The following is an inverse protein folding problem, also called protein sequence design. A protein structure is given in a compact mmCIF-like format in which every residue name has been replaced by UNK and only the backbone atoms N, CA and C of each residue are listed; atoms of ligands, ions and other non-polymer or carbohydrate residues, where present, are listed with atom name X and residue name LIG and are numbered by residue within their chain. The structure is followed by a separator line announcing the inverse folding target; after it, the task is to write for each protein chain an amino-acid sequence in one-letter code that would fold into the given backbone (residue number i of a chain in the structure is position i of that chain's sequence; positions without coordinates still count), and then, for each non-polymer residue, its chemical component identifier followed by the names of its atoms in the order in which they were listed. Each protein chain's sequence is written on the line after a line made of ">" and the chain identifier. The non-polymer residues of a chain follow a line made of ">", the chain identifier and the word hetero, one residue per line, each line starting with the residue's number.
data_IF_191621245370
#
_entry.id   IF_191621245370
#
_cell.length_a   1.000
_cell.length_b   1.000
_cell.length_c   1.000
_cell.angle_alpha   90.00
_cell.angle_beta   90.00
_cell.angle_gamma   90.00
#
_symmetry.space_group_name_H-M   'P 1'
#
loop_
_entity.id
_entity.type
_entity.pdbx_description
1 polymer ?
#
# COMPACT_ATOMS: atom_id res chain seq x y z
N UNK A 1 -7.48 26.69 -14.28
CA UNK A 1 -8.91 27.26 -13.13
C UNK A 1 -8.58 26.28 -12.05
N UNK A 2 -8.78 24.60 -11.97
CA UNK A 2 -8.73 24.43 -10.70
C UNK A 2 -7.85 24.11 -10.12
N UNK A 3 -6.24 24.01 -10.19
CA UNK A 3 -5.36 24.10 -9.39
C UNK A 3 -5.08 25.70 -9.07
N UNK A 4 -5.60 26.48 -9.95
CA UNK A 4 -5.26 27.96 -8.89
C UNK A 4 -6.58 28.47 -8.19
N UNK A 5 -7.86 27.37 -8.22
CA UNK A 5 -8.91 27.36 -7.31
C UNK A 5 -8.00 27.10 -6.12
N UNK A 6 -7.72 25.56 -5.99
CA UNK A 6 -6.61 24.98 -5.16
C UNK A 6 -5.94 25.83 -3.80
N UNK A 7 -5.15 26.47 -5.02
CA UNK A 7 -4.21 27.27 -4.13
C UNK A 7 -4.73 28.47 -3.16
N UNK A 8 -5.78 28.74 -3.95
CA UNK A 8 -6.38 29.81 -3.14
C UNK A 8 -7.00 29.62 -2.43
N UNK A 9 -7.93 28.01 -2.50
CA UNK A 9 -8.79 27.80 -1.16
C UNK A 9 -7.89 27.49 -0.04
N UNK A 10 -6.32 26.68 -0.50
CA UNK A 10 -5.82 26.41 0.77
C UNK A 10 -4.92 27.96 1.16
N UNK A 11 -4.86 28.92 0.75
CA UNK A 11 -4.24 30.37 1.31
C UNK A 11 -5.74 30.63 2.13
N UNK A 12 -6.88 30.37 1.33
CA UNK A 12 -8.20 31.22 2.54
C UNK A 12 -8.18 30.17 3.68
N UNK A 13 -7.94 29.01 3.52
CA UNK A 13 -8.12 28.16 4.58
C UNK A 13 -7.26 28.18 5.77
N UNK A 14 -5.44 28.61 5.01
CA UNK A 14 -4.40 28.80 6.10
C UNK A 14 -4.52 30.31 6.91
N UNK A 15 -5.08 31.28 6.03
CA UNK A 15 -5.27 33.39 6.50
C UNK A 15 -6.65 32.79 7.30
N UNK A 16 -7.49 32.28 7.02
CA UNK A 16 -8.81 31.78 7.67
C UNK A 16 -8.35 31.18 8.75
N UNK A 17 -7.62 30.40 9.11
CA UNK A 17 -7.69 30.21 10.52
C UNK A 17 -6.75 30.39 11.49
N UNK A 18 -5.75 31.55 11.19
CA UNK A 18 -4.85 32.54 11.54
C UNK A 18 -5.41 33.91 11.77
N UNK A 19 -6.76 34.66 11.16
CA UNK A 19 -7.04 35.64 11.45
C UNK A 19 -8.79 35.50 11.82
N UNK A 20 -9.07 34.82 10.98
CA UNK A 20 -10.64 34.59 11.41
C UNK A 20 -11.24 33.29 12.74
N UNK A 21 -10.22 32.45 12.83
CA UNK A 21 -10.41 31.82 14.11
C UNK A 21 -9.63 32.07 15.12
N UNK A 22 -8.66 32.75 15.05
CA UNK A 22 -8.11 33.03 16.42
C UNK A 22 -8.97 34.36 17.24
N UNK A 23 -9.79 34.67 17.47
CA UNK A 23 -10.90 35.18 18.05
C UNK A 23 -12.00 34.58 18.50
N UNK A 24 -12.59 33.45 17.61
CA UNK A 24 -13.21 32.12 18.10
C UNK A 24 -13.35 31.53 19.38
N UNK A 25 -14.38 31.41 20.12
CA UNK A 25 -14.44 30.75 21.58
C UNK A 25 -14.27 29.21 20.98
N UNK A 26 -13.50 28.42 21.69
CA UNK A 26 -12.64 27.09 21.88
C UNK A 26 -13.96 26.28 21.39
N UNK A 27 -14.88 26.39 22.49
CA UNK A 27 -16.56 25.88 22.09
C UNK A 27 -17.21 25.87 20.68
N UNK A 28 -17.02 26.68 19.76
CA UNK A 28 -17.29 26.62 18.63
C UNK A 28 -16.44 25.76 17.61
N UNK A 29 -15.04 25.78 17.99
CA UNK A 29 -14.21 24.55 17.06
C UNK A 29 -14.94 23.48 16.21
N UNK A 30 -15.33 22.87 17.21
CA UNK A 30 -16.29 21.74 16.95
C UNK A 30 -17.12 21.56 15.62
N UNK A 31 -18.12 23.05 15.79
CA UNK A 31 -18.70 23.30 14.51
C UNK A 31 -17.91 23.52 13.26
N UNK A 32 -17.15 24.14 13.71
CA UNK A 32 -16.28 24.55 12.77
C UNK A 32 -15.71 23.22 11.75
N UNK A 33 -15.17 22.46 13.13
CA UNK A 33 -14.28 21.36 11.74
C UNK A 33 -15.21 20.91 11.19
N UNK A 34 -16.65 20.20 11.93
CA UNK A 34 -17.62 19.63 11.08
C UNK A 34 -18.05 20.22 9.91
N UNK A 35 -18.04 21.49 9.47
CA UNK A 35 -18.26 22.24 8.40
C UNK A 35 -17.18 22.19 7.49
N UNK A 36 -16.34 22.26 7.96
CA UNK A 36 -14.89 22.37 6.84
C UNK A 36 -14.57 20.34 6.83
N UNK A 37 -15.19 19.72 7.43
CA UNK A 37 -15.20 18.28 7.20
C UNK A 37 -16.32 17.94 5.98
N UNK A 38 -17.26 18.72 6.05
CA UNK A 38 -18.32 18.52 4.98
C UNK A 38 -17.92 19.43 3.48
N UNK A 39 -17.88 20.61 3.99
CA UNK A 39 -16.89 20.99 2.71
C UNK A 39 -15.81 20.33 2.21
N UNK A 40 -15.03 19.39 2.77
CA UNK A 40 -14.12 19.12 1.91
C UNK A 40 -14.60 17.68 1.49
N UNK A 41 -15.44 17.02 2.10
CA UNK A 41 -16.41 15.42 1.84
C UNK A 41 -16.84 16.51 0.07
N UNK A 42 -17.81 17.64 0.58
CA UNK A 42 -18.59 17.76 -0.69
C UNK A 42 -17.89 18.22 -1.74
N UNK A 43 -16.31 18.94 -1.69
CA UNK A 43 -15.12 19.51 -2.83
C UNK A 43 -14.86 17.96 -3.45
N UNK A 44 -14.63 16.80 -2.56
CA UNK A 44 -14.28 15.26 -2.63
C UNK A 44 -15.77 14.82 -3.62
N UNK A 45 -16.85 15.30 -3.32
CA UNK A 45 -17.94 14.54 -4.40
C UNK A 45 -18.04 15.48 -6.00
N UNK A 46 -17.39 16.49 -5.56
CA UNK A 46 -17.26 16.78 -7.19
C UNK A 46 -15.94 16.60 -7.83
N UNK A 47 -15.05 16.39 -6.88
CA UNK A 47 -13.89 15.66 -7.51
C UNK A 47 -13.59 14.63 -8.39
N UNK A 48 -14.33 13.23 -7.52
CA UNK A 48 -15.01 12.08 -7.99
C UNK A 48 -15.53 11.86 -9.06
N UNK A 49 -16.17 12.54 -9.60
CA UNK A 49 -16.68 12.93 -11.00
C UNK A 49 -16.55 12.98 -12.23
N UNK A 50 -14.84 12.75 -12.24
CA UNK A 50 -13.96 12.49 -13.31
C UNK A 50 -12.69 11.57 -12.84
N UNK A 51 -12.12 10.91 -14.44
CA UNK A 51 -11.20 10.12 -14.42
C UNK A 51 -9.94 11.02 -14.05
N UNK A 52 -9.24 10.84 -13.39
CA UNK A 52 -7.55 11.30 -13.02
C UNK A 52 -6.61 10.58 -14.16
N UNK A 53 -5.36 11.06 -14.38
CA UNK A 53 -4.57 10.81 -15.11
C UNK A 53 -3.44 11.42 -13.91
N UNK A 54 -2.46 10.60 -13.41
CA UNK A 54 -1.30 11.49 -12.85
C UNK A 54 -0.28 11.00 -13.18
N UNK A 55 0.42 12.16 -13.69
CA UNK A 55 1.97 11.67 -14.16
C UNK A 55 2.79 11.69 -12.76
N UNK A 56 3.48 11.23 -13.04
CA UNK A 56 5.06 10.74 -12.45
C UNK A 56 5.97 10.52 -12.34
N UNK A 57 6.87 11.77 -11.70
CA UNK A 57 8.20 11.83 -12.21
C UNK A 57 9.21 11.61 -11.08
N UNK A 58 10.05 10.76 -11.11
CA UNK A 58 10.79 10.32 -10.11
C UNK A 58 12.54 10.11 -10.43
N UNK A 59 12.82 11.16 -10.24
CA UNK A 59 13.86 10.95 -10.89
C UNK A 59 14.55 10.87 -12.54
N UNK A 60 15.21 10.22 -13.28
CA UNK A 60 14.83 9.80 -14.77
C UNK A 60 13.92 9.12 -14.89
N UNK A 61 12.87 8.66 -14.08
CA UNK A 61 11.75 7.70 -14.23
C UNK A 61 10.11 8.77 -14.23
N UNK A 62 9.74 8.19 -15.48
CA UNK A 62 8.48 8.96 -15.66
C UNK A 62 7.53 7.81 -16.28
N UNK A 63 6.47 7.85 -15.42
CA UNK A 63 5.21 6.90 -15.67
C UNK A 63 3.74 8.15 -15.74
N UNK A 64 2.35 6.84 -15.76
CA UNK A 64 1.14 7.83 -15.51
C UNK A 64 0.54 6.60 -14.82
N UNK A 65 -0.30 7.48 -13.97
CA UNK A 65 -1.07 6.54 -13.13
C UNK A 65 -2.76 7.46 -13.63
N UNK A 66 -3.34 6.07 -13.71
CA UNK A 66 -4.58 6.21 -14.55
C UNK A 66 -5.46 5.63 -13.12
N UNK A 67 -6.40 6.87 -12.77
CA UNK A 67 -7.67 6.60 -11.61
C UNK A 67 -8.95 7.08 -11.58
N UNK A 68 -9.89 6.07 -11.97
CA UNK A 68 -11.05 5.87 -12.28
C UNK A 68 -12.05 6.75 -11.53
N UNK A 69 -13.03 7.42 -12.29
CA UNK A 69 -13.85 8.12 -11.62
C UNK A 69 -14.53 7.28 -10.36
N UNK A 70 -14.81 7.09 -9.33
CA UNK A 70 -15.67 6.55 -8.52
C UNK A 70 -14.34 5.42 -7.40
N UNK A 71 -13.33 6.06 -7.66
CA UNK A 71 -12.28 5.61 -6.98
C UNK A 71 -11.74 6.31 -5.84
N UNK A 72 -12.53 6.35 -4.67
CA UNK A 72 -12.63 7.80 -3.72
C UNK A 72 -11.41 7.90 -2.62
N UNK A 73 -10.41 6.24 -2.40
CA UNK A 73 -9.07 6.33 -1.47
C UNK A 73 -8.25 6.43 -2.95
N UNK A 74 -8.18 6.38 -4.38
CA UNK A 74 -7.26 6.61 -4.86
C UNK A 74 -7.42 8.24 -5.47
N UNK A 75 -8.67 8.46 -5.65
CA UNK A 75 -8.96 10.28 -5.47
C UNK A 75 -8.08 11.03 -4.63
N UNK A 76 -8.39 10.69 -3.14
CA UNK A 76 -7.60 11.30 -2.30
C UNK A 76 -6.39 11.47 -2.18
N UNK A 77 -5.93 10.17 -2.20
CA UNK A 77 -4.57 10.09 -2.64
C UNK A 77 -3.40 10.87 -4.27
N UNK A 78 -4.17 10.89 -5.04
CA UNK A 78 -3.38 11.08 -6.01
C UNK A 78 -4.06 12.44 -6.75
N UNK A 79 -4.79 12.74 -6.07
CA UNK A 79 -5.36 14.63 -6.48
C UNK A 79 -4.02 15.48 -5.87
N UNK A 80 -3.59 14.61 -4.38
CA UNK A 80 -2.84 15.34 -3.90
C UNK A 80 -1.30 15.50 -4.62
N UNK A 81 -0.79 14.20 -5.29
CA UNK A 81 0.20 14.18 -6.38
C UNK A 81 -0.29 14.76 -8.46
N UNK A 82 -0.85 15.36 -8.30
CA UNK A 82 -1.34 16.03 -9.43
C UNK A 82 -0.27 17.23 -10.02
N UNK A 83 0.44 17.98 -9.37
CA UNK A 83 1.51 18.73 -9.43
C UNK A 83 3.13 18.23 -10.06
N UNK A 84 2.92 16.86 -10.51
CA UNK A 84 4.22 15.64 -10.81
C UNK A 84 5.44 16.01 -9.52
N UNK A 85 5.42 16.76 -8.62
CA UNK A 85 6.59 17.24 -7.84
C UNK A 85 6.89 16.28 -6.45
N UNK A 86 5.58 15.79 -6.09
CA UNK A 86 5.40 14.72 -4.79
C UNK A 86 5.48 13.23 -5.37
N UNK A 87 6.19 12.83 -4.51
CA UNK A 87 6.53 10.94 -4.38
C UNK A 87 5.66 10.81 -3.81
N UNK A 88 4.77 9.50 -4.13
CA UNK A 88 3.82 8.48 -3.27
C UNK A 88 4.56 7.99 -2.30
N UNK A 89 4.87 7.64 -1.23
CA UNK A 89 5.68 6.77 -0.06
C UNK A 89 7.44 6.74 -0.16
N UNK A 90 7.86 8.18 -0.26
CA UNK A 90 8.93 8.38 -0.97
C UNK A 90 10.25 7.42 -0.21
N UNK A 91 10.17 7.01 1.12
CA UNK A 91 10.94 6.21 2.02
C UNK A 91 10.90 4.45 1.27
N UNK A 92 9.60 4.14 0.65
CA UNK A 92 9.67 3.05 0.10
C UNK A 92 10.39 2.74 -1.27
N UNK A 93 9.76 4.02 -1.59
CA UNK A 93 10.75 4.16 -3.25
C UNK A 93 11.86 4.08 -2.83
N UNK A 94 12.70 4.75 -2.04
CA UNK A 94 14.01 4.91 -1.69
C UNK A 94 14.41 3.48 -1.24
N UNK A 95 13.77 3.34 -0.73
CA UNK A 95 14.03 1.10 0.15
C UNK A 95 14.18 0.51 -1.47
N UNK A 96 13.15 0.19 -2.45
CA UNK A 96 12.86 -0.67 -3.53
C UNK A 96 14.26 0.19 -4.32
N UNK A 97 14.01 1.45 -4.48
CA UNK A 97 15.24 1.39 -5.50
C UNK A 97 16.85 1.26 -5.41
N UNK A 98 17.00 0.72 -3.84
CA UNK A 98 18.41 0.38 -3.50
C UNK A 98 18.09 -0.95 -3.43
N UNK A 99 17.31 -1.91 -2.94
CA UNK A 99 16.98 -3.05 -3.16
C UNK A 99 17.05 -3.61 -4.92
N UNK A 100 16.45 -2.80 -5.40
CA UNK A 100 17.13 -3.23 -7.29
C UNK A 100 17.79 -3.08 -7.96
N UNK A 101 18.52 -2.03 -7.05
CA UNK A 101 20.54 -1.88 -7.47
C UNK A 101 21.02 -3.06 -7.36
N UNK A 102 20.79 -3.13 -6.09
CA UNK A 102 21.77 -4.93 -5.70
C UNK A 102 21.20 -5.68 -5.86
N UNK A 103 19.73 -6.45 -6.35
CA UNK A 103 19.48 -7.44 -6.86
C UNK A 103 20.20 -8.13 -8.80
N UNK A 104 20.80 -9.31 -8.77
CA UNK A 104 21.62 -8.94 -10.28
C UNK A 104 20.59 -9.16 -10.83
N UNK A 105 19.21 -9.90 -10.56
CA UNK A 105 18.12 -10.60 -11.55
C UNK A 105 16.54 -10.30 -10.82
N UNK A 106 16.67 -8.94 -10.37
CA UNK A 106 15.37 -8.46 -10.08
C UNK A 106 14.29 -8.86 -10.34
N UNK A 107 13.04 -9.38 -10.02
CA UNK A 107 11.97 -9.95 -10.30
C UNK A 107 10.90 -9.54 -9.54
N UNK A 108 10.34 -8.63 -9.55
CA UNK A 108 8.97 -7.95 -8.75
C UNK A 108 7.74 -8.73 -8.81
N UNK A 109 7.36 -8.70 -7.62
CA UNK A 109 6.43 -8.86 -7.47
C UNK A 109 4.95 -7.82 -6.44
N UNK A 110 4.26 -7.37 -6.77
CA UNK A 110 3.63 -6.05 -5.74
C UNK A 110 2.50 -6.86 -5.67
N UNK A 111 1.89 -7.03 -4.49
CA UNK A 111 0.90 -7.93 -3.82
C UNK A 111 0.08 -7.07 -2.96
N UNK A 112 -1.41 -6.75 -3.58
CA UNK A 112 -1.98 -5.89 -3.48
C UNK A 112 -1.53 -4.25 -4.27
N UNK A 113 -1.58 -4.59 -5.50
CA UNK A 113 -1.21 -3.48 -6.50
C UNK A 113 -1.89 -2.20 -6.67
N UNK A 114 -3.10 -2.54 -6.13
CA UNK A 114 -4.18 -1.27 -6.10
C UNK A 114 -4.36 -0.79 -7.68
N UNK A 115 -3.66 0.38 -7.78
CA UNK A 115 -3.60 1.38 -9.42
C UNK A 115 -2.33 0.93 -10.18
N UNK A 116 -1.46 -0.19 -9.76
CA UNK A 116 -0.32 -0.16 -10.13
C UNK A 116 0.69 0.92 -9.97
N UNK A 117 0.90 1.62 -8.90
CA UNK A 117 2.23 2.66 -8.53
C UNK A 117 3.51 1.97 -8.70
N UNK A 118 3.94 1.40 -7.76
CA UNK A 118 4.96 0.79 -7.51
C UNK A 118 5.27 -0.45 -8.98
N UNK A 119 4.13 -1.33 -9.48
CA UNK A 119 4.37 -1.90 -10.61
C UNK A 119 4.69 -1.11 -11.66
N UNK A 120 4.46 0.31 -12.00
CA UNK A 120 4.51 0.93 -13.38
C UNK A 120 6.31 1.08 -12.92
N UNK A 121 6.24 1.90 -11.71
CA UNK A 121 7.69 2.33 -10.77
C UNK A 121 8.94 1.48 -11.57
N UNK A 122 8.90 0.43 -11.03
CA UNK A 122 9.85 -0.88 -11.04
C UNK A 122 9.84 -0.96 -12.21
N UNK A 123 8.82 -1.82 -13.13
CA UNK A 123 9.11 -1.71 -14.66
C UNK A 123 9.61 -0.82 -15.34
N UNK A 124 9.48 0.45 -15.09
CA UNK A 124 9.92 1.42 -15.79
C UNK A 124 11.68 1.59 -15.05
N UNK A 125 11.84 1.24 -14.08
CA UNK A 125 13.35 1.07 -13.49
C UNK A 125 14.16 0.20 -14.11
N UNK A 126 13.53 -0.78 -14.37
CA UNK A 126 14.07 -2.79 -15.07
C UNK A 126 14.00 -2.56 -16.43
N UNK A 127 13.76 -1.37 -17.22
CA UNK A 127 13.44 -1.07 -18.87
C UNK A 127 13.20 -2.15 -19.54
N UNK A 128 12.11 -2.73 -19.32
CA UNK A 128 11.58 -3.88 -19.70
C UNK A 128 11.83 -5.06 -19.53
N UNK A 129 13.11 -5.26 -19.12
CA UNK A 129 13.69 -6.50 -19.63
C UNK A 129 13.30 -8.13 -18.50
N UNK A 130 12.50 -7.77 -17.68
CA UNK A 130 12.18 -8.77 -16.70
C UNK A 130 10.73 -8.18 -16.29
N UNK A 131 9.76 -9.20 -16.02
CA UNK A 131 8.28 -9.23 -15.62
C UNK A 131 7.97 -8.81 -13.84
N UNK A 132 7.57 -8.05 -14.37
CA UNK A 132 6.66 -7.24 -12.75
C UNK A 132 5.33 -7.37 -13.08
N UNK A 133 5.00 -8.75 -11.56
CA UNK A 133 3.60 -9.30 -11.33
C UNK A 133 3.28 -8.11 -10.79
N UNK A 134 2.03 -7.92 -10.78
CA UNK A 134 0.86 -7.33 -10.31
C UNK A 134 -0.02 -7.86 -9.77
N UNK A 135 -0.54 -8.32 -8.48
CA UNK A 135 -1.24 -9.08 -7.76
C UNK A 135 -2.66 -8.27 -7.24
N UNK A 136 -3.71 -8.56 -7.60
CA UNK A 136 -4.49 -7.24 -7.01
C UNK A 136 -6.00 -8.45 -7.02
N UNK A 137 -6.93 -8.21 -6.05
CA UNK A 137 -8.11 -9.14 -6.02
C UNK A 137 -9.37 -8.16 -6.65
N UNK A 138 -9.26 -7.11 -6.62
CA UNK A 138 -10.22 -6.40 -7.42
C UNK A 138 -10.27 -5.66 -8.71
N UNK A 139 -11.27 -6.44 -9.42
CA UNK A 139 -11.42 -6.69 -10.84
C UNK A 139 -10.70 -5.20 -11.53
N UNK A 140 -11.78 -3.94 -10.98
CA UNK A 140 -11.62 -2.92 -11.42
C UNK A 140 -10.22 -2.57 -11.35
N UNK A 141 -10.10 -2.14 -10.24
CA UNK A 141 -8.19 -2.10 -9.76
C UNK A 141 -7.21 -2.74 -10.97
N UNK A 142 -7.31 -3.89 -11.70
CA UNK A 142 -6.46 -5.38 -12.38
C UNK A 142 -6.77 -4.15 -13.66
N UNK A 143 -8.22 -3.86 -14.20
CA UNK A 143 -8.47 -2.75 -15.33
C UNK A 143 -7.28 -1.21 -15.19
N UNK A 144 -7.16 -1.23 -14.01
CA UNK A 144 -6.72 0.62 -13.76
C UNK A 144 -5.09 0.23 -13.84
N UNK A 145 -4.66 -0.96 -13.16
CA UNK A 145 -3.46 -1.56 -13.49
C UNK A 145 -3.12 -1.33 -14.90
N UNK A 146 -3.97 -2.36 -15.79
CA UNK A 146 -3.62 -2.45 -17.43
C UNK A 146 -3.74 -0.68 -17.81
N UNK A 147 -4.46 0.07 -17.16
CA UNK A 147 -4.70 1.42 -18.10
C UNK A 147 -3.67 2.24 -18.25
N UNK A 148 -2.90 2.16 -16.61
CA UNK A 148 -2.00 3.14 -16.51
C UNK A 148 -0.31 2.28 -16.90
N UNK A 149 -0.47 0.60 -17.03
CA UNK A 149 1.01 0.52 -18.08
C UNK A 149 0.86 0.89 -19.18
N UNK A 150 -0.25 0.35 -19.66
CA UNK A 150 -1.03 1.09 -21.26
C UNK A 150 -0.46 2.86 -21.71
N UNK A 151 -0.93 3.79 -20.80
CA UNK A 151 -0.50 5.46 -20.22
C UNK A 151 1.17 5.47 -20.53
N UNK A 152 1.39 4.66 -19.72
CA UNK A 152 2.89 4.73 -19.61
C UNK A 152 4.04 3.97 -20.66
N UNK A 153 3.74 3.47 -21.76
CA UNK A 153 3.87 1.97 -22.45
C UNK A 153 4.47 1.50 -21.99
N UNK A 154 4.23 0.52 -21.23
CA UNK A 154 4.79 -0.53 -20.39
C UNK A 154 3.87 -1.95 -20.93
N UNK A 155 4.95 -2.93 -20.91
CA UNK A 155 4.73 -3.91 -21.70
C UNK A 155 4.80 -4.98 -21.03
N UNK A 156 5.70 -5.06 -20.08
CA UNK A 156 6.02 -6.33 -19.01
C UNK A 156 5.51 -6.81 -17.61
N UNK A 157 4.39 -5.79 -17.31
CA UNK A 157 3.62 -6.17 -16.41
C UNK A 157 2.34 -7.15 -16.68
N UNK A 158 2.33 -8.11 -15.93
CA UNK A 158 1.30 -9.11 -15.86
C UNK A 158 0.61 -9.11 -14.96
N UNK A 159 -0.51 -8.56 -14.99
CA UNK A 159 -1.57 -8.45 -14.19
C UNK A 159 -2.29 -9.69 -13.62
N UNK A 160 -2.30 -10.23 -12.25
CA UNK A 160 -2.74 -11.34 -12.12
C UNK A 160 -3.93 -11.64 -11.01
N UNK A 161 -5.29 -11.02 -12.09
CA UNK A 161 -6.37 -11.28 -10.47
C UNK A 161 -6.82 -12.22 -9.67
N UNK A 162 -5.91 -12.25 -8.53
CA UNK A 162 -6.26 -13.15 -7.62
C UNK A 162 -6.15 -12.49 -6.43
N UNK A 163 -7.59 -13.60 -5.24
CA UNK A 163 -7.71 -13.37 -3.90
C UNK A 163 -6.64 -13.97 -3.54
N UNK A 164 -5.75 -13.36 -2.55
CA UNK A 164 -4.40 -14.32 -1.76
C UNK A 164 -5.17 -14.47 -0.25
N UNK A 165 -5.02 -15.91 0.22
CA UNK A 165 -4.85 -15.82 0.96
C UNK A 165 -3.91 -16.88 1.64
N UNK A 166 -4.23 -18.08 2.66
CA UNK A 166 -3.50 -19.19 3.05
C UNK A 166 -3.65 -20.98 2.24
N UNK A 167 -5.32 -20.78 1.99
CA UNK A 167 -5.34 -22.11 1.48
C UNK A 167 -6.71 -21.54 0.20
N UNK A 168 -7.05 -22.61 -0.23
CA UNK A 168 -8.08 -21.88 -1.73
C UNK A 168 -9.69 -22.44 -0.38
N UNK A 169 -10.29 -21.50 -0.59
CA UNK A 169 -11.41 -21.47 -0.28
C UNK A 169 -12.67 -20.53 -1.27
N UNK A 170 -13.15 -20.78 -0.80
CA UNK A 170 -15.05 -19.93 -1.20
C UNK A 170 -15.22 -18.68 -0.67
N UNK A 171 -15.31 -16.77 -1.34
CA UNK A 171 -15.14 -16.40 -0.22
C UNK A 171 -16.60 -15.41 -0.95
N UNK A 172 -17.19 -14.39 -0.22
CA UNK A 172 -17.90 -13.42 -0.91
C UNK A 172 -17.00 -12.59 -0.78
N UNK A 173 -16.63 -11.11 -2.30
CA UNK A 173 -15.91 -10.36 -2.11
C UNK A 173 -16.79 -9.38 -2.37
N UNK A 174 -17.16 -7.92 -1.87
CA UNK A 174 -17.50 -6.58 -2.25
C UNK A 174 -17.10 -5.60 -1.68
N UNK A 175 -16.46 -5.26 -3.16
CA UNK A 175 -16.00 -3.87 -2.80
C UNK A 175 -14.67 -4.18 -2.25
N UNK A 176 -13.78 -3.98 -1.37
CA UNK A 176 -12.60 -3.81 -0.71
C UNK A 176 -12.57 -4.86 0.40
N UNK A 177 -13.85 -5.20 0.67
CA UNK A 177 -14.35 -6.23 1.56
C UNK A 177 -14.59 -7.87 1.42
N UNK A 178 -13.84 -8.54 1.71
CA UNK A 178 -13.95 -10.30 2.30
C UNK A 178 -14.35 -10.78 3.02
N UNK A 179 -15.04 -12.04 3.17
CA UNK A 179 -16.25 -12.44 3.97
C UNK A 179 -16.17 -13.99 4.20
N UNK A 180 -16.22 -14.88 4.68
CA UNK A 180 -16.29 -16.13 4.32
C UNK A 180 -17.81 -16.17 4.54
N UNK A 181 -18.74 -17.56 4.04
CA UNK A 181 -20.11 -18.03 4.44
C UNK A 181 -20.33 -17.46 5.84
N UNK A 182 -20.02 -18.51 6.64
CA UNK A 182 -19.86 -19.07 7.90
C UNK A 182 -20.33 -17.12 8.80
N UNK A 183 -19.03 -16.37 8.23
CA UNK A 183 -19.38 -14.95 8.82
C UNK A 183 -20.78 -14.43 8.50
N UNK A 184 -20.90 -14.04 7.60
CA UNK A 184 -22.04 -13.79 6.39
C UNK A 184 -23.45 -14.22 7.14
N UNK A 185 -23.34 -15.53 7.94
CA UNK A 185 -24.68 -16.03 8.52
C UNK A 185 -24.64 -15.27 9.54
N UNK A 186 -23.58 -15.54 10.40
CA UNK A 186 -22.99 -14.79 12.03
C UNK A 186 -23.54 -13.20 11.98
N UNK A 187 -23.33 -12.77 10.51
CA UNK A 187 -23.57 -10.93 10.72
C UNK A 187 -24.80 -11.01 10.06
N UNK A 188 -25.21 -12.12 9.31
CA UNK A 188 -27.29 -11.18 9.17
C UNK A 188 -27.92 -10.87 10.39
N UNK A 189 -27.28 -11.45 11.67
CA UNK A 189 -28.10 -11.34 12.55
C UNK A 189 -28.00 -9.65 12.95
N UNK A 190 -27.32 -8.92 12.81
CA UNK A 190 -26.76 -7.43 12.63
C UNK A 190 -27.12 -6.66 11.85
N UNK A 191 -28.40 -5.88 11.49
CA UNK A 191 -28.83 -5.39 10.64
C UNK A 191 -27.86 -4.04 10.00
N UNK A 192 -27.46 -4.12 9.24
CA UNK A 192 -26.08 -3.04 8.55
C UNK A 192 -26.55 -3.32 6.94
N UNK A 193 -26.64 -1.88 6.50
CA UNK A 193 -27.26 -1.68 5.34
C UNK A 193 -25.95 -2.33 4.19
N UNK A 194 -24.85 -2.35 5.33
CA UNK A 194 -23.48 -2.41 4.47
C UNK A 194 -23.69 -4.33 3.62
N UNK A 195 -24.20 -4.89 4.74
CA UNK A 195 -24.41 -6.19 4.98
C UNK A 195 -25.60 -6.74 4.09
N UNK A 196 -26.23 -5.67 4.06
CA UNK A 196 -26.92 -6.13 2.77
C UNK A 196 -27.32 -5.81 1.45
N UNK A 197 -25.96 -4.78 1.31
CA UNK A 197 -25.37 -4.54 -0.12
C UNK A 197 -24.15 -5.88 -0.36
N UNK A 198 -23.28 -6.72 0.79
CA UNK A 198 -22.65 -7.50 0.51
C UNK A 198 -23.34 -8.60 0.10
N UNK A 199 -24.29 -9.15 0.47
CA UNK A 199 -25.48 -9.90 0.34
C UNK A 199 -25.99 -10.08 -1.13
N UNK A 200 -26.66 -8.90 -1.90
CA UNK A 200 -26.99 -8.59 -2.84
C UNK A 200 -26.23 -8.02 -4.29
N UNK A 201 -25.10 -7.47 -3.70
CA UNK A 201 -24.07 -7.42 -4.79
C UNK A 201 -22.58 -8.12 -4.64
N UNK A 202 -22.07 -8.55 -3.71
CA UNK A 202 -21.17 -9.70 -3.35
C UNK A 202 -20.66 -10.84 -4.59
N UNK A 203 -19.31 -10.77 -4.60
CA UNK A 203 -19.06 -11.90 -6.01
C UNK A 203 -18.65 -12.95 -5.31
N UNK A 204 -18.87 -14.27 -5.57
CA UNK A 204 -18.22 -15.20 -5.22
C UNK A 204 -16.92 -15.44 -5.94
N UNK A 205 -15.70 -15.06 -4.85
CA UNK A 205 -14.53 -15.22 -5.18
C UNK A 205 -13.67 -16.73 -4.75
N UNK A 206 -12.96 -17.63 -5.06
CA UNK A 206 -11.93 -18.27 -5.00
C UNK A 206 -10.50 -18.13 -4.59
N UNK A 207 -10.03 -17.71 -3.41
CA UNK A 207 -8.53 -17.59 -2.68
C UNK A 207 -8.06 -18.28 -3.53
N UNK A 208 -6.26 -18.13 -3.47
CA UNK A 208 -5.31 -18.88 -3.83
C UNK A 208 -4.26 -18.29 -3.40
N UNK A 209 -3.30 -19.50 -3.19
CA UNK A 209 -2.08 -19.07 -2.39
C UNK A 209 -1.09 -18.72 -3.11
N UNK A 210 0.19 -17.61 -2.70
CA UNK A 210 1.04 -16.84 -3.71
C UNK A 210 2.06 -18.68 -3.86
N UNK A 211 1.78 -19.45 -3.27
CA UNK A 211 3.01 -20.54 -3.58
C UNK A 211 2.19 -21.25 -4.98
N UNK A 212 0.94 -21.61 -5.13
CA UNK A 212 0.20 -22.00 -5.92
C UNK A 212 0.03 -21.23 -7.70
N UNK A 213 0.15 -19.74 -6.96
CA UNK A 213 -0.03 -18.93 -8.39
C UNK A 213 1.67 -18.61 -8.90
N UNK A 214 2.57 -18.64 -8.29
CA UNK A 214 4.04 -18.74 -8.95
C UNK A 214 4.63 -20.16 -9.09
N UNK A 215 4.05 -21.66 -8.79
CA UNK A 215 4.15 -22.36 -9.14
C UNK A 215 4.13 -22.84 -10.83
N UNK A 216 3.16 -22.22 -10.77
CA UNK A 216 2.89 -21.97 -13.26
C UNK A 216 3.81 -21.64 -13.80
N UNK A 217 4.68 -20.45 -13.08
CA UNK A 217 5.62 -19.30 -13.41
C UNK A 217 7.04 -19.76 -13.72
N UNK A 218 7.47 -19.55 -15.17
CA UNK A 218 8.55 -19.67 -15.43
C UNK A 218 9.88 -19.09 -14.68
N UNK A 219 9.46 -17.77 -14.60
CA UNK A 219 10.18 -16.64 -13.82
C UNK A 219 9.45 -16.23 -12.46
N UNK A 220 10.07 -16.55 -11.10
CA UNK A 220 9.79 -16.49 -9.95
C UNK A 220 10.17 -15.18 -9.31
N UNK A 221 9.43 -14.25 -8.70
CA UNK A 221 9.55 -12.97 -8.24
C UNK A 221 10.93 -13.37 -6.83
N UNK A 222 11.69 -12.54 -6.59
CA UNK A 222 12.61 -12.83 -5.33
C UNK A 222 12.40 -11.24 -4.54
N UNK A 223 11.77 -10.03 -5.45
CA UNK A 223 11.63 -9.05 -4.13
C UNK A 223 10.03 -8.96 -4.78
N UNK A 224 9.48 -8.98 -3.38
CA UNK A 224 7.96 -8.80 -3.20
C UNK A 224 7.56 -7.38 -2.38
N UNK A 225 6.37 -6.77 -2.91
CA UNK A 225 5.93 -5.79 -1.87
C UNK A 225 4.84 -6.04 -1.78
N UNK A 226 4.11 -5.89 -0.55
CA UNK A 226 3.03 -6.25 -0.13
C UNK A 226 2.58 -5.21 0.87
N UNK A 227 0.93 -4.99 0.36
CA UNK A 227 0.26 -4.09 1.30
C UNK A 227 -1.10 -4.60 0.96
N UNK A 228 -1.54 -5.40 1.93
CA UNK A 228 -3.10 -5.70 1.77
C UNK A 228 -3.84 -5.77 3.09
N UNK A 229 -3.79 -4.31 3.49
CA UNK A 229 -4.57 -4.17 4.66
C UNK A 229 -5.39 -5.13 5.58
N UNK A 230 -4.28 -5.97 5.91
CA UNK A 230 -4.95 -6.91 7.35
C UNK A 230 -4.93 -8.49 6.62
N UNK A 231 -4.72 -8.54 5.34
CA UNK A 231 -4.40 -10.03 4.97
C UNK A 231 -3.28 -10.56 5.61
N UNK A 232 -2.04 -9.65 5.33
CA UNK A 232 -0.84 -9.97 5.47
C UNK A 232 -0.76 -11.57 6.36
N UNK A 233 -1.17 -11.98 7.15
CA UNK A 233 -0.57 -13.57 8.20
C UNK A 233 -1.26 -14.23 6.98
N UNK A 234 -2.52 -14.24 6.62
CA UNK A 234 -2.85 -15.45 6.15
C UNK A 234 -1.83 -15.72 4.36
N UNK A 235 -1.55 -14.44 3.96
CA UNK A 235 -1.11 -14.41 2.29
C UNK A 235 0.51 -14.97 2.87
N UNK A 236 1.24 -14.78 3.75
CA UNK A 236 2.69 -15.12 4.10
C UNK A 236 2.47 -16.41 4.69
N UNK A 237 1.35 -17.00 5.51
CA UNK A 237 1.51 -18.02 5.79
C UNK A 237 1.54 -19.31 4.17
N UNK A 238 0.73 -18.97 3.62
CA UNK A 238 -0.04 -19.46 2.43
C UNK A 238 1.53 -19.16 1.08
N UNK A 239 2.21 -18.74 1.60
CA UNK A 239 3.27 -18.21 0.85
C UNK A 239 4.65 -18.87 1.52
N UNK A 240 4.83 -20.14 1.92
CA UNK A 240 6.42 -20.24 2.82
C UNK A 240 7.54 -21.06 1.71
N UNK A 241 6.75 -21.73 0.96
CA UNK A 241 7.54 -22.17 -0.72
C UNK A 241 8.08 -21.10 -0.81
N UNK A 242 7.51 -20.23 -2.06
CA UNK A 242 7.87 -19.24 -2.26
C UNK A 242 8.98 -18.23 -1.39
N UNK A 243 8.86 -17.43 -0.30
CA UNK A 243 9.56 -17.00 0.58
C UNK A 243 10.87 -17.78 1.05
N UNK A 244 10.85 -18.99 1.46
CA UNK A 244 11.94 -19.77 1.58
C UNK A 244 12.92 -19.66 0.34
N UNK A 245 12.11 -19.94 -0.34
CA UNK A 245 13.48 -20.50 -1.70
C UNK A 245 13.62 -19.61 -2.80
N UNK A 246 12.70 -18.68 -2.95
CA UNK A 246 12.84 -17.48 -3.83
C UNK A 246 13.00 -16.12 -3.79
N UNK A 247 12.14 -15.72 -2.72
CA UNK A 247 12.50 -14.57 -1.98
C UNK A 247 13.20 -13.88 -0.98
N UNK A 248 14.08 -12.97 -1.90
CA UNK A 248 15.58 -12.58 -1.14
C UNK A 248 15.03 -10.92 -0.11
N UNK A 249 13.80 -10.33 -0.55
CA UNK A 249 13.87 -9.08 0.18
C UNK A 249 12.01 -8.96 0.13
N UNK A 250 11.74 -8.76 1.03
CA UNK A 250 10.10 -8.01 1.24
C UNK A 250 9.91 -7.04 1.77
N UNK A 251 9.33 -6.06 0.91
CA UNK A 251 8.98 -4.61 1.76
C UNK A 251 6.96 -4.66 2.14
N UNK A 252 6.92 -4.77 3.32
CA UNK A 252 5.83 -5.17 3.64
C UNK A 252 5.42 -3.66 4.63
N UNK A 253 4.20 -3.25 4.26
CA UNK A 253 3.13 -2.95 5.12
C UNK A 253 2.22 -3.58 6.47
N UNK A 254 2.49 -3.99 7.54
CA UNK A 254 1.81 -4.52 8.46
C UNK A 254 0.70 -3.65 9.15
N UNK A 255 -0.11 -3.25 8.73
CA UNK A 255 -1.26 -3.07 9.20
C UNK A 255 -1.49 -3.60 10.70
N UNK A 256 -2.29 -2.39 11.07
CA UNK A 256 -2.84 -2.18 12.80
C UNK A 256 -3.31 -4.00 12.86
N UNK A 257 -3.35 -4.43 14.50
CA UNK A 257 -3.66 -5.55 15.23
C UNK A 257 -5.48 -5.62 14.73
N UNK A 258 -6.30 -4.85 14.51
CA UNK A 258 -7.27 -4.89 14.41
C UNK A 258 -8.06 -5.21 13.46
N UNK A 259 -6.78 -4.71 11.75
CA UNK A 259 -7.06 -5.03 10.80
C UNK A 259 -6.82 -6.44 10.30
N UNK A 260 -5.36 -6.83 11.21
CA UNK A 260 -5.16 -8.55 11.25
C UNK A 260 -6.14 -9.09 11.85
N UNK A 261 -7.15 -9.32 12.71
CA UNK A 261 -8.28 -9.35 13.14
C UNK A 261 -8.97 -9.43 12.52
N UNK A 262 -9.39 -8.90 11.50
CA UNK A 262 -10.62 -9.05 10.81
C UNK A 262 -10.12 -9.47 9.65
N UNK A 263 -8.53 -9.57 8.95
CA UNK A 263 -8.72 -10.47 7.94
C UNK A 263 -7.84 -11.33 8.03
N UNK A 264 -6.86 -11.50 8.87
CA UNK A 264 -6.15 -12.54 8.89
C UNK A 264 -6.22 -12.89 10.64
N UNK A 265 -7.85 -13.78 10.56
CA UNK A 265 -7.65 -13.88 12.46
C UNK A 265 -6.87 -15.09 12.96
N UNK A 266 -6.17 -15.08 14.65
CA UNK A 266 -5.13 -16.11 14.70
C UNK A 266 -3.83 -15.62 14.46
N UNK A 267 -3.48 -14.19 13.59
CA UNK A 267 -2.30 -13.61 13.91
C UNK A 267 -2.05 -12.86 13.91
N UNK A 268 -0.69 -12.68 14.91
CA UNK A 268 -0.47 -10.96 15.56
C UNK A 268 0.66 -10.48 14.59
N UNK A 269 1.17 -9.19 14.53
CA UNK A 269 2.00 -8.80 14.34
C UNK A 269 3.39 -9.49 14.87
N UNK A 270 3.33 -10.06 15.84
CA UNK A 270 4.49 -10.57 16.38
C UNK A 270 4.77 -12.11 15.57
N UNK A 271 3.91 -12.64 15.42
CA UNK A 271 3.49 -13.61 15.33
C UNK A 271 3.84 -14.04 13.19
N UNK A 272 3.59 -12.95 12.92
CA UNK A 272 4.23 -12.54 11.39
C UNK A 272 5.38 -12.38 11.29
N UNK A 273 5.93 -11.73 12.02
CA UNK A 273 7.65 -11.16 12.00
C UNK A 273 8.44 -12.77 12.63
N UNK A 274 7.77 -13.32 13.60
CA UNK A 274 8.48 -14.18 13.84
C UNK A 274 8.63 -15.69 12.64
N UNK A 275 7.46 -16.00 12.32
CA UNK A 275 7.19 -16.38 11.21
C UNK A 275 8.19 -16.57 9.85
N UNK A 276 8.56 -15.13 9.25
CA UNK A 276 9.52 -14.39 8.72
C UNK A 276 10.67 -15.26 9.28
N UNK A 277 11.31 -14.76 10.48
CA UNK A 277 12.79 -14.87 10.82
C UNK A 277 12.85 -16.67 11.36
N UNK A 278 11.65 -17.19 11.58
CA UNK A 278 12.03 -18.89 11.00
C UNK A 278 12.18 -18.87 9.54
N UNK A 279 12.01 -18.65 8.71
CA UNK A 279 12.10 -18.20 7.45
C UNK A 279 13.19 -18.23 6.64
N UNK A 280 14.50 -17.57 7.82
CA UNK A 280 15.87 -17.22 7.38
C UNK A 280 15.58 -15.72 6.77
N UNK A 281 14.87 -14.45 7.58
CA UNK A 281 14.86 -13.34 6.86
C UNK A 281 15.16 -12.61 8.43
N UNK A 282 16.19 -11.37 8.31
CA UNK A 282 16.37 -10.37 9.10
C UNK A 282 15.31 -9.58 8.82
N UNK A 283 14.44 -9.24 10.08
CA UNK A 283 13.36 -8.02 9.89
C UNK A 283 14.20 -6.61 10.68
N UNK A 284 13.48 -5.56 9.71
CA UNK A 284 13.68 -4.39 9.96
C UNK A 284 12.49 -3.42 10.30
N UNK A 285 12.31 -2.82 11.01
CA UNK A 285 11.30 -1.49 10.89
C UNK A 285 11.97 -0.46 9.98
N UNK A 286 11.36 0.03 8.98
CA UNK A 286 12.19 1.43 8.69
C UNK A 286 11.21 2.45 9.27
N UNK A 287 11.79 3.33 9.11
CA UNK A 287 11.44 4.63 9.47
C UNK A 287 12.12 5.89 8.13
N UNK A 288 11.51 6.57 7.99
CA UNK A 288 10.31 7.65 9.20
C UNK A 288 8.62 7.17 8.34
N UNK A 289 8.65 5.73 8.18
CA UNK A 289 7.18 5.70 7.79
C UNK A 289 6.70 4.34 8.66
N UNK A 290 6.88 5.29 9.82
CA UNK A 290 6.07 4.29 11.15
C UNK A 290 4.71 5.21 11.58
N UNK A 291 4.46 6.10 11.02
CA UNK A 291 2.97 6.71 11.73
C UNK A 291 1.95 6.71 11.31
N UNK A 292 1.87 5.85 10.07
CA UNK A 292 0.34 5.29 9.34
C UNK A 292 -0.22 6.58 8.83
N UNK A 293 -1.41 5.99 7.79
CA UNK A 293 -1.60 6.25 6.82
C UNK A 293 -2.24 8.27 6.51
N UNK A 294 -2.76 8.66 7.90
CA UNK A 294 -3.35 9.93 7.88
C UNK A 294 -1.97 11.13 7.50
N UNK A 295 -1.02 10.76 7.21
CA UNK A 295 0.39 11.91 6.92
C UNK A 295 0.84 11.50 5.61
N UNK A 296 0.56 10.01 5.01
CA UNK A 296 1.79 10.24 3.86
C UNK A 296 2.24 10.52 3.14
N UNK A 297 1.59 11.66 2.90
CA UNK A 297 2.06 12.93 1.86
C UNK A 297 2.57 14.45 2.25
N UNK A 298 2.61 14.31 3.73
CA UNK A 298 3.34 15.07 4.37
C UNK A 298 4.36 14.89 5.97
N UNK A 299 4.61 13.67 6.19
CA UNK A 299 5.67 13.04 7.22
C UNK A 299 6.78 12.30 6.55
N UNK A 300 6.52 12.38 5.71
CA UNK A 300 7.90 11.82 4.61
C UNK A 300 8.54 12.81 3.82
N UNK A 301 8.62 14.00 4.08
CA UNK A 301 9.05 15.61 3.48
C UNK A 301 10.68 15.17 3.10
N UNK A 302 10.56 15.09 4.36
CA UNK A 302 12.66 14.61 4.81
C UNK A 302 13.17 13.72 3.72
N UNK A 303 12.67 12.28 3.72
CA UNK A 303 13.33 11.38 2.96
C UNK A 303 12.84 11.57 1.40
N UNK A 304 11.70 12.32 0.64
CA UNK A 304 11.22 13.06 -0.18
C UNK A 304 12.69 14.10 -0.63
N UNK A 305 12.90 14.95 -0.15
CA UNK A 305 14.32 15.77 -0.41
C UNK A 305 15.43 15.31 -0.41
N UNK A 306 15.86 14.34 0.59
CA UNK A 306 16.93 13.67 0.63
C UNK A 306 16.97 12.81 -0.82
N UNK A 307 16.10 12.14 -0.98
CA UNK A 307 16.02 11.82 -2.19
C UNK A 307 16.48 12.28 -3.34
N UNK A 308 15.94 13.13 -3.51
CA UNK A 308 15.26 14.23 -5.07
C UNK A 308 17.12 14.92 -4.99
N UNK A 309 18.00 15.16 -3.71
CA UNK A 309 19.07 15.77 -3.46
C UNK A 309 19.93 14.38 -3.34
N UNK A 310 19.92 13.26 -3.63
CA UNK A 310 21.20 11.70 -3.81
C UNK A 310 21.26 11.38 -2.20
N UNK A 311 20.84 12.07 -1.26
CA UNK A 311 21.42 12.31 0.08
C UNK A 311 20.37 11.39 0.91
N UNK A 312 19.87 10.67 0.22
CA UNK A 312 18.63 10.14 0.93
C UNK A 312 19.57 8.09 1.84
N UNK A 313 18.83 8.79 3.15
CA UNK A 313 19.30 7.53 4.33
C UNK A 313 18.05 7.34 5.10
N UNK A 314 17.87 6.23 5.19
CA UNK A 314 16.71 5.61 5.98
C UNK A 314 17.35 5.08 7.43
N UNK A 315 16.15 5.31 8.51
CA UNK A 315 16.99 4.70 9.67
C UNK A 315 16.02 3.28 9.79
N UNK A 316 16.73 2.41 10.40
CA UNK A 316 15.86 1.18 10.71
C UNK A 316 16.13 0.40 12.07
N UNK A 317 14.92 -0.44 12.59
CA UNK A 317 15.26 -0.85 13.47
C UNK A 317 15.28 -2.55 13.37
N UNK A 318 16.24 -2.94 13.71
CA UNK A 318 16.34 -4.82 13.74
C UNK A 318 15.93 -5.28 14.83
N UNK A 319 14.65 -6.36 14.00
CA UNK A 319 14.03 -6.74 14.94
C UNK A 319 14.16 -8.04 15.64
N UNK A 320 14.62 -8.27 16.56
CA UNK A 320 15.26 -10.06 17.23
C UNK A 320 13.92 -11.24 17.77
N UNK A 321 14.53 -11.66 17.57
CA UNK A 321 13.45 -12.84 17.36
C UNK A 321 12.82 -12.92 19.40
N UNK A 322 13.54 -12.88 20.37
CA UNK A 322 13.11 -13.02 21.31
C UNK A 322 12.39 -11.48 21.74
N UNK A 323 12.94 -10.44 21.39
CA UNK A 323 12.18 -8.70 21.35
C UNK A 323 11.15 -8.74 21.06
N UNK A 324 10.62 -9.47 19.64
CA UNK A 324 9.43 -8.95 18.76
C UNK A 324 8.32 -8.57 19.45
N UNK A 325 7.61 -9.12 20.50
CA UNK A 325 6.46 -8.51 21.07
C UNK A 325 6.46 -7.50 21.73
N UNK A 326 7.71 -6.98 22.32
CA UNK A 326 8.09 -5.82 23.32
C UNK A 326 8.46 -4.65 22.03
N UNK A 327 8.90 -5.26 21.30
CA UNK A 327 9.17 -3.87 19.69
C UNK A 327 8.08 -3.40 19.34
N UNK A 328 7.24 -4.40 19.51
CA UNK A 328 5.46 -4.36 18.47
C UNK A 328 4.98 -3.45 19.38
N UNK A 329 4.78 -4.04 21.06
CA UNK A 329 3.90 -3.58 21.52
C UNK A 329 3.21 -2.40 21.54
N UNK A 330 4.04 -0.81 21.56
CA UNK A 330 3.67 0.13 21.23
C UNK A 330 2.77 0.61 19.50
N UNK A 331 3.38 -0.42 18.68
CA UNK A 331 2.72 -0.51 17.40
C UNK A 331 1.58 -1.24 17.35
N UNK A 332 0.78 -2.14 17.66
CA UNK A 332 -0.07 -2.47 17.86
C UNK A 332 -1.14 -1.55 16.78
N UNK A 333 -1.17 -0.14 17.49
CA UNK A 333 -2.49 0.45 16.98
C UNK A 333 -1.43 1.28 15.71
N UNK A 334 -0.63 1.32 14.99
CA UNK A 334 -0.29 2.00 13.69
C UNK A 334 0.17 0.94 12.89
N UNK A 335 0.03 1.21 11.58
CA UNK A 335 1.08 0.44 10.57
C UNK A 335 2.42 0.72 10.78
N UNK A 336 2.74 -0.21 10.44
CA UNK A 336 4.53 -0.22 10.21
C UNK A 336 5.15 -0.84 9.09
N UNK A 337 6.22 0.06 8.17
CA UNK A 337 6.69 -0.46 7.34
C UNK A 337 7.90 -1.86 7.85
N UNK A 338 7.72 -2.89 7.16
CA UNK A 338 8.95 -3.68 7.65
C UNK A 338 9.83 -4.16 6.38
N UNK A 339 11.03 -4.05 6.08
CA UNK A 339 11.69 -4.67 5.28
C UNK A 339 12.07 -5.92 5.69
N UNK A 340 12.00 -6.92 4.90
CA UNK A 340 12.27 -8.74 5.47
C UNK A 340 13.50 -9.26 4.38
N UNK A 341 15.04 -9.43 5.05
CA UNK A 341 15.83 -9.56 4.03
C UNK A 341 16.58 -10.77 4.21
N UNK A 342 17.07 -11.68 3.31
CA UNK A 342 16.96 -13.09 3.24
C UNK A 342 18.88 -12.64 4.64
N UNK A 343 19.05 -13.80 5.68
CA UNK A 343 19.79 -13.96 6.66
C UNK A 343 21.59 -13.29 5.57
N UNK A 344 21.30 -14.19 4.86
CA UNK A 344 22.58 -14.14 3.70
C UNK A 344 23.05 -12.82 3.18
N UNK A 345 21.65 -11.78 3.12
CA UNK A 345 22.56 -10.45 2.48
C UNK A 345 22.41 -9.29 3.39
N UNK A 346 23.39 -8.68 3.97
CA UNK A 346 23.48 -7.70 4.59
C UNK A 346 22.84 -6.51 4.51
N UNK A 347 22.25 -6.20 5.55
CA UNK A 347 21.14 -4.48 4.78
C UNK A 347 22.25 -3.10 4.68
N UNK A 348 23.59 -3.50 5.21
CA UNK A 348 24.36 -2.37 4.87
C UNK A 348 24.68 -2.38 3.67
N UNK A 349 24.71 -3.44 2.56
CA UNK A 349 24.92 -3.27 1.55
C UNK A 349 23.72 -2.20 0.69
N UNK A 350 22.79 -2.42 1.07
CA UNK A 350 22.00 -1.02 0.26
C UNK A 350 21.72 0.12 0.78
N UNK A 351 22.50 0.82 -0.27
CA UNK A 351 22.41 2.02 -0.47
C UNK A 351 22.06 3.19 0.27
N UNK A 352 20.43 3.04 0.70
CA UNK A 352 19.85 4.08 1.35
C UNK A 352 19.78 3.55 2.75
N UNK A 353 20.22 2.98 3.70
CA UNK A 353 20.91 2.64 4.83
C UNK A 353 22.37 2.95 5.44
#
# INVERSE_FOLDING_TARGET
>A
MYLMLKSLLGKIVYYSYFVILKPIPQKFYKYIIIILEKFILYTKKISMGHTIIVDQQIKNISFKIYVRKNNSQAHYVYTQLLDGKKIYEPSIIVCLNSILKNEKKPVFADVGAFVGHYSCYVSKFLNYDLPVYALESNDKFCEDIKKSASLSKISNIEVLNCLLSDKKEELFAYDVTVMNPDELQKKKLVDSDYLKKVLKFGKKKFTTTMDDVFKKKKIIPNILKMDVHGAEGKILFGSKNLLKKNVNYLLMELHTSKDLEKYSPGFTKADIIKGLIDLDFNCHIISPHSDGHRNLIATDRTTQQSYLNNTSKLKYLKIEKDLTASVLYDRNFSDIFILAIKKEINITSLDCF
#
